data_IF_352961008601
#
_entry.id   IF_352961008601
#
_cell.length_a   1.000
_cell.length_b   1.000
_cell.length_c   1.000
_cell.angle_alpha   90.00
_cell.angle_beta   90.00
_cell.angle_gamma   90.00
#
_symmetry.space_group_name_H-M   'P 1'
#
loop_
_entity.id
_entity.type
_entity.pdbx_description
1 polymer ?
#
# COMPACT_ATOMS: atom_id res chain seq x y z
N UNK A 1 -10.71 1.59 -27.31
CA UNK A 1 -9.59 1.22 -26.38
C UNK A 1 -9.36 2.59 -25.48
N UNK A 2 -9.84 2.81 -23.96
CA UNK A 2 -9.56 3.99 -23.52
C UNK A 2 -8.09 4.24 -23.30
N UNK A 3 -7.19 5.10 -23.78
CA UNK A 3 -6.11 5.64 -23.85
C UNK A 3 -5.77 6.37 -22.23
N UNK A 4 -5.30 6.38 -21.28
CA UNK A 4 -4.95 7.21 -20.52
C UNK A 4 -3.25 7.50 -20.05
N UNK A 5 -3.03 8.84 -20.12
CA UNK A 5 -1.73 9.31 -19.36
C UNK A 5 -1.42 9.26 -18.24
N UNK A 6 -0.48 9.57 -17.80
CA UNK A 6 -0.20 9.44 -16.21
C UNK A 6 1.15 10.45 -16.25
N UNK A 7 1.45 11.47 -15.58
CA UNK A 7 1.94 12.55 -15.69
C UNK A 7 2.68 12.67 -14.43
N UNK A 8 2.48 11.67 -13.36
CA UNK A 8 3.10 11.79 -12.42
C UNK A 8 3.44 10.45 -11.95
N UNK A 9 4.50 9.65 -12.71
CA UNK A 9 5.27 8.41 -12.74
C UNK A 9 6.48 9.07 -11.30
N UNK A 10 6.63 8.70 -10.09
CA UNK A 10 7.47 8.52 -9.53
C UNK A 10 7.46 7.40 -8.58
N UNK A 11 8.42 6.97 -7.97
CA UNK A 11 8.91 6.02 -6.92
C UNK A 11 7.92 5.90 -5.62
N UNK A 12 7.66 6.72 -5.11
CA UNK A 12 6.59 7.01 -4.55
C UNK A 12 5.29 6.27 -4.50
N UNK A 13 4.73 6.11 -5.75
CA UNK A 13 3.64 5.79 -6.21
C UNK A 13 3.45 4.52 -6.96
N UNK A 14 4.77 3.32 -6.70
CA UNK A 14 4.82 2.13 -7.44
C UNK A 14 4.82 1.75 -5.79
N UNK A 15 3.81 0.70 -5.52
CA UNK A 15 3.54 -0.03 -4.55
C UNK A 15 4.04 -1.57 -4.63
N UNK A 16 4.90 -2.20 -3.83
CA UNK A 16 4.98 -3.51 -4.18
C UNK A 16 3.75 -4.66 -3.16
N UNK A 17 3.43 -5.53 -3.32
CA UNK A 17 2.13 -6.21 -3.01
C UNK A 17 3.84 -7.19 -1.91
N UNK A 18 2.91 -7.77 -0.76
CA UNK A 18 3.85 -8.71 0.14
C UNK A 18 3.07 -10.55 -0.90
N UNK A 19 4.08 -10.37 -1.11
CA UNK A 19 4.23 -12.38 -1.70
C UNK A 19 4.37 -13.24 -0.83
N UNK A 20 4.83 -12.71 0.41
CA UNK A 20 5.09 -13.60 1.53
C UNK A 20 4.41 -13.86 2.71
N UNK A 21 3.49 -14.54 2.75
CA UNK A 21 2.00 -14.79 3.63
C UNK A 21 2.20 -14.88 5.48
N UNK A 22 3.67 -15.41 5.05
CA UNK A 22 4.10 -15.79 6.57
C UNK A 22 4.60 -14.09 7.54
N UNK A 23 4.67 -12.80 6.84
CA UNK A 23 5.15 -11.77 7.21
C UNK A 23 3.67 -11.31 8.14
N UNK A 24 2.38 -12.10 7.98
CA UNK A 24 0.83 -11.49 8.20
C UNK A 24 0.93 -12.64 9.25
N UNK A 25 1.25 -13.70 9.16
CA UNK A 25 0.85 -14.81 10.23
C UNK A 25 2.14 -14.49 11.58
N UNK A 26 3.33 -14.10 11.64
CA UNK A 26 4.10 -13.96 12.52
C UNK A 26 4.12 -12.23 12.78
N UNK A 27 3.28 -11.72 12.39
CA UNK A 27 2.87 -10.35 12.78
C UNK A 27 1.51 -10.81 14.17
N UNK A 28 0.32 -11.57 13.28
CA UNK A 28 -0.58 -12.10 14.32
C UNK A 28 -0.05 -12.53 15.50
N UNK A 29 1.00 -13.93 15.32
CA UNK A 29 1.37 -14.66 16.35
C UNK A 29 1.87 -13.46 17.72
N UNK A 30 2.94 -12.89 17.00
CA UNK A 30 3.25 -11.77 18.07
C UNK A 30 2.19 -10.90 18.70
N UNK A 31 1.08 -10.38 18.34
CA UNK A 31 0.11 -9.81 19.36
C UNK A 31 -0.57 -10.63 20.02
N UNK A 32 -0.93 -12.08 19.51
CA UNK A 32 -1.57 -12.80 20.43
C UNK A 32 -0.27 -13.44 21.71
N UNK A 33 1.16 -13.82 21.16
CA UNK A 33 1.87 -13.73 22.49
C UNK A 33 2.14 -12.95 23.56
N UNK A 34 2.42 -11.81 22.84
CA UNK A 34 2.84 -9.96 23.24
C UNK A 34 1.97 -8.92 22.49
N UNK A 35 0.87 -8.99 23.43
CA UNK A 35 -0.36 -7.93 23.10
C UNK A 35 0.33 -6.59 23.04
N UNK A 36 -0.20 -5.71 22.11
CA UNK A 36 0.62 -3.88 22.07
C UNK A 36 -0.43 -3.46 22.87
N UNK A 37 0.23 -2.39 23.23
CA UNK A 37 -0.87 -1.57 24.10
C UNK A 37 -1.86 -1.06 23.36
N UNK A 38 -3.63 -1.17 23.74
CA UNK A 38 -4.24 -1.20 22.80
C UNK A 38 -5.69 -0.61 24.09
N UNK A 39 -6.68 0.10 23.25
CA UNK A 39 -7.70 0.50 23.95
C UNK A 39 -8.85 -0.16 23.73
N UNK A 40 -9.94 -0.22 24.43
CA UNK A 40 -10.97 -1.05 23.82
C UNK A 40 -12.23 0.52 24.09
N UNK A 41 -12.62 0.75 22.91
CA UNK A 41 -13.91 2.06 23.12
C UNK A 41 -15.11 1.56 22.16
N UNK A 42 -16.57 1.34 22.80
CA UNK A 42 -17.78 1.23 22.36
C UNK A 42 -17.72 -0.54 20.98
N UNK A 43 -16.85 -1.32 21.85
CA UNK A 43 -17.29 -2.65 20.99
C UNK A 43 -15.61 -2.64 20.24
N UNK A 44 -15.01 -1.61 19.68
CA UNK A 44 -13.60 -1.74 18.86
C UNK A 44 -12.60 -1.91 20.03
N UNK A 45 -11.47 -2.38 19.54
CA UNK A 45 -9.85 -1.93 19.57
C UNK A 45 -9.28 -1.49 18.88
N UNK A 46 -8.44 -0.66 19.46
CA UNK A 46 -7.37 0.51 19.08
C UNK A 46 -6.44 -0.17 19.34
N UNK A 47 -5.31 -0.44 18.41
CA UNK A 47 -3.90 -0.75 18.19
C UNK A 47 -3.39 -0.01 18.26
N UNK A 48 -2.06 0.06 19.08
CA UNK A 48 -1.14 1.02 18.26
C UNK A 48 -0.21 0.52 17.42
N UNK A 49 0.17 1.45 16.55
CA UNK A 49 1.09 0.78 14.86
C UNK A 49 2.12 -0.15 15.61
N UNK A 50 2.13 -1.27 14.91
CA UNK A 50 3.63 -2.16 15.06
C UNK A 50 4.40 -2.32 13.05
N UNK A 51 5.30 -2.81 13.79
CA UNK A 51 6.03 -3.25 12.22
C UNK A 51 6.01 -4.35 11.55
N UNK A 52 5.17 -4.21 10.45
CA UNK A 52 5.39 -5.59 9.94
C UNK A 52 7.15 -5.44 9.61
N UNK A 53 7.62 -7.03 9.58
CA UNK A 53 8.71 -7.86 9.11
C UNK A 53 8.83 -7.54 8.10
N UNK A 54 10.07 -7.33 7.38
CA UNK A 54 10.51 -7.15 6.07
C UNK A 54 10.07 -8.38 4.89
N UNK A 55 9.50 -8.41 4.39
CA UNK A 55 8.71 -9.73 3.26
C UNK A 55 9.99 -10.27 2.53
N UNK A 56 9.90 -11.44 2.53
CA UNK A 56 11.58 -11.95 2.33
C UNK A 56 11.55 -12.12 0.48
N UNK A 57 9.88 -12.15 -0.02
CA UNK A 57 9.49 -12.36 -1.58
C UNK A 57 8.63 -10.78 -1.61
N UNK A 58 9.06 -10.09 -2.56
CA UNK A 58 8.09 -8.67 -3.24
C UNK A 58 6.97 -9.40 -4.73
N UNK A 59 5.56 -9.14 -4.50
CA UNK A 59 5.01 -9.81 -5.86
C UNK A 59 5.84 -7.94 -6.84
N UNK A 60 4.72 -8.11 -7.84
CA UNK A 60 4.94 -7.21 -8.79
C UNK A 60 4.49 -6.09 -8.62
N UNK A 61 5.31 -4.94 -9.28
CA UNK A 61 5.32 -3.43 -8.80
C UNK A 61 3.94 -3.35 -9.15
N UNK A 62 2.95 -2.45 -8.53
CA UNK A 62 1.54 -1.89 -8.81
C UNK A 62 1.81 -0.09 -8.71
N UNK A 63 1.28 0.35 -10.19
CA UNK A 63 1.21 1.61 -10.21
C UNK A 63 0.39 1.91 -9.45
N UNK A 64 -0.06 3.08 -8.26
CA UNK A 64 -0.50 3.63 -7.34
C UNK A 64 -0.93 5.10 -8.16
N UNK A 65 -2.40 6.24 -7.11
CA UNK A 65 -2.45 7.17 -7.25
C UNK A 65 -2.50 7.63 -8.58
N UNK A 66 -3.70 7.20 -9.28
CA UNK A 66 -4.12 7.97 -10.41
C UNK A 66 -5.04 9.07 -10.21
N UNK A 67 -5.04 9.92 -9.08
CA UNK A 67 -5.65 11.19 -8.98
C UNK A 67 -4.98 12.36 -9.43
N UNK A 68 -3.88 12.25 -10.66
CA UNK A 68 -3.59 13.33 -11.73
C UNK A 68 -3.62 12.35 -13.00
N UNK A 69 -4.50 11.33 -13.00
CA UNK A 69 -4.70 10.49 -14.75
C UNK A 69 -5.34 11.32 -15.31
N UNK A 70 -4.83 11.55 -16.59
CA UNK A 70 -5.80 12.08 -17.49
C UNK A 70 -6.25 11.18 -19.09
N UNK A 71 -7.33 11.21 -19.32
CA UNK A 71 -8.17 10.78 -20.20
C UNK A 71 -7.10 10.93 -21.59
N UNK A 72 -6.72 9.71 -22.62
CA UNK A 72 -5.74 9.97 -23.43
C UNK A 72 -6.35 10.19 -24.77
N UNK A 73 -5.66 10.61 -25.77
CA UNK A 73 -5.96 11.20 -27.08
C UNK A 73 -6.72 12.65 -27.21
N UNK A 74 -6.04 13.29 -26.16
CA UNK A 74 -5.65 14.19 -26.37
C UNK A 74 -4.32 14.89 -26.09
N UNK A 75 -3.36 15.51 -26.85
CA UNK A 75 -2.67 16.07 -26.75
C UNK A 75 -1.89 16.91 -26.19
N UNK A 76 -1.54 16.59 -24.79
CA UNK A 76 -1.57 18.29 -23.63
C UNK A 76 0.11 17.84 -23.72
N UNK A 77 0.76 19.21 -24.70
CA UNK A 77 2.22 20.15 -24.62
C UNK A 77 2.46 20.66 -23.59
N UNK A 78 1.26 21.14 -22.30
CA UNK A 78 2.02 21.59 -21.28
C UNK A 78 2.48 20.88 -20.50
N UNK A 79 3.50 21.28 -19.72
CA UNK A 79 4.75 20.29 -18.50
C UNK A 79 3.54 20.55 -17.70
N UNK A 80 3.35 19.43 -16.78
CA UNK A 80 2.75 19.62 -15.73
C UNK A 80 3.51 19.35 -14.19
#
# INVERSE_FOLDING_TARGET
MLTCKLPDIKADNIMFSIADDSVFRDFTEDELQNPCPRKELDGRTIYVSRELRMPRQWGAPVLCDFGSAIPGGIEHLEDI
#
